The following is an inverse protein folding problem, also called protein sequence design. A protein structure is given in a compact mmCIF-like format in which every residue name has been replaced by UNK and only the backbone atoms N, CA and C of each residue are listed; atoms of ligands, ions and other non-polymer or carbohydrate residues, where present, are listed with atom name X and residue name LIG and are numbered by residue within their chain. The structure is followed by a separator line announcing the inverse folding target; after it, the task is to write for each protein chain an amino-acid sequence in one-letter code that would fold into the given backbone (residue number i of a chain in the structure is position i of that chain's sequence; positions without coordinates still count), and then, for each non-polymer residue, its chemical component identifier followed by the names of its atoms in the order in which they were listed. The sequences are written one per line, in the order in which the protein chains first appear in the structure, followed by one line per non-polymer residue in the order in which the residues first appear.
data_IF_237761340105
#
_entry.id   IF_237761340105
#
_cell.length_a   1.000
_cell.length_b   1.000
_cell.length_c   1.000
_cell.angle_alpha   90.00
_cell.angle_beta   90.00
_cell.angle_gamma   90.00
#
_symmetry.space_group_name_H-M   'P 1'
#
loop_
_entity.id
_entity.type
_entity.pdbx_description
1 polymer ?
#
# COMPACT_ATOMS: atom_id res chain seq x y z
N UNK A 1 -6.50 -44.63 79.08
CA UNK A 1 -5.98 -43.53 78.39
C UNK A 1 -6.58 -42.58 77.50
N UNK A 2 -6.97 -41.49 77.91
CA UNK A 2 -7.28 -40.55 76.71
C UNK A 2 -6.23 -39.72 75.81
N UNK A 3 -6.33 -39.63 74.18
CA UNK A 3 -5.99 -38.42 74.18
C UNK A 3 -7.15 -38.20 72.66
N UNK A 4 -7.77 -37.68 73.10
CA UNK A 4 -8.59 -36.29 71.91
C UNK A 4 -7.22 -35.26 70.77
N UNK A 5 -7.58 -35.09 69.74
CA UNK A 5 -8.32 -34.28 69.39
C UNK A 5 -7.08 -33.61 67.73
N UNK A 6 -7.80 -33.33 66.78
CA UNK A 6 -7.82 -31.63 65.77
C UNK A 6 -7.31 -32.67 64.84
N UNK A 7 -8.19 -32.38 63.39
CA UNK A 7 -7.70 -31.82 62.21
C UNK A 7 -8.42 -32.35 61.18
N UNK A 8 -9.58 -31.96 61.46
CA UNK A 8 -10.65 -31.38 60.20
C UNK A 8 -10.18 -30.56 59.17
N UNK A 9 -10.74 -31.03 58.25
CA UNK A 9 -10.91 -30.01 56.67
C UNK A 9 -9.59 -29.62 55.79
N UNK A 10 -9.02 -30.70 55.31
CA UNK A 10 -8.55 -30.13 53.89
C UNK A 10 -10.00 -30.44 52.83
N UNK A 11 -10.49 -29.06 52.90
CA UNK A 11 -11.41 -29.02 51.62
C UNK A 11 -10.87 -28.78 50.65
N UNK A 12 -11.65 -29.78 49.38
CA UNK A 12 -11.70 -29.43 48.27
C UNK A 12 -11.13 -27.65 47.85
N UNK A 13 -9.59 -27.96 47.65
CA UNK A 13 -9.22 -27.11 46.31
C UNK A 13 -8.94 -27.83 45.23
N UNK A 14 -10.09 -27.89 44.33
CA UNK A 14 -9.75 -28.20 42.98
C UNK A 14 -10.41 -26.79 42.46
N UNK A 15 -9.07 -25.75 42.76
CA UNK A 15 -9.06 -24.31 41.94
C UNK A 15 -9.17 -24.52 40.56
N UNK A 16 -10.81 -24.12 40.26
CA UNK A 16 -11.30 -24.29 38.82
C UNK A 16 -9.90 -23.41 37.92
N UNK A 17 -9.11 -24.10 36.71
CA UNK A 17 -8.64 -23.76 36.11
C UNK A 17 -9.69 -23.05 35.37
N UNK A 18 -10.20 -21.30 35.69
CA UNK A 18 -10.32 -20.65 35.09
C UNK A 18 -10.18 -20.45 33.68
N UNK A 19 -10.46 -21.33 32.79
CA UNK A 19 -10.67 -21.15 30.96
C UNK A 19 -11.19 -19.56 31.21
N UNK A 20 -9.87 -19.08 31.41
CA UNK A 20 -9.84 -17.66 30.34
C UNK A 20 -10.37 -17.48 28.81
N UNK A 21 -11.58 -17.70 28.79
CA UNK A 21 -11.85 -17.70 27.60
C UNK A 21 -11.20 -16.22 26.68
N UNK A 22 -10.67 -16.61 25.79
CA UNK A 22 -9.29 -15.78 25.18
C UNK A 22 -10.65 -14.87 24.12
N UNK A 23 -11.43 -14.37 24.50
CA UNK A 23 -12.63 -13.06 23.61
C UNK A 23 -11.90 -11.70 24.28
N UNK A 24 -11.38 -11.03 23.30
CA UNK A 24 -11.06 -9.44 23.06
C UNK A 24 -12.19 -8.84 23.44
N UNK A 25 -11.86 -8.27 24.58
CA UNK A 25 -13.22 -7.32 25.54
C UNK A 25 -13.03 -5.97 25.14
N UNK A 26 -14.08 -5.07 24.85
CA UNK A 26 -13.90 -3.49 24.70
C UNK A 26 -13.45 -3.00 25.92
N UNK A 27 -12.06 -2.07 25.59
CA UNK A 27 -12.32 -1.26 26.87
C UNK A 27 -12.91 -0.16 27.48
N UNK A 28 -13.62 0.22 26.38
CA UNK A 28 -14.46 1.77 26.94
C UNK A 28 -15.75 1.19 26.56
N UNK A 29 -16.33 -0.04 26.39
CA UNK A 29 -18.03 -0.30 26.41
C UNK A 29 -17.67 -1.35 27.44
N UNK A 30 -16.85 -2.20 27.51
CA UNK A 30 -16.88 -4.01 28.25
C UNK A 30 -17.50 -4.48 27.72
N UNK A 31 -18.61 -4.46 26.67
CA UNK A 31 -18.72 -5.37 25.74
C UNK A 31 -17.67 -6.75 24.93
N UNK A 32 -17.51 -7.84 24.95
CA UNK A 32 -16.84 -8.69 24.12
C UNK A 32 -16.87 -8.48 22.37
N UNK A 33 -15.99 -8.69 21.80
CA UNK A 33 -15.46 -8.62 20.12
C UNK A 33 -16.36 -9.85 19.93
N UNK A 34 -16.33 -10.05 18.98
CA UNK A 34 -16.98 -11.22 17.64
C UNK A 34 -17.77 -12.06 18.20
N UNK A 35 -18.90 -11.65 19.28
CA UNK A 35 -19.92 -12.36 20.02
C UNK A 35 -21.19 -12.40 19.45
N UNK A 36 -21.40 -13.05 18.88
CA UNK A 36 -23.06 -13.34 17.70
C UNK A 36 -24.58 -12.81 18.78
N UNK A 37 -23.97 -13.33 20.34
CA UNK A 37 -24.63 -12.30 21.05
C UNK A 37 -25.19 -11.26 21.18
N UNK A 38 -23.91 -10.79 20.99
CA UNK A 38 -23.61 -9.08 21.51
C UNK A 38 -23.83 -8.46 20.38
N UNK A 39 -24.69 -8.86 19.09
CA UNK A 39 -25.04 -7.53 18.10
C UNK A 39 -24.06 -8.14 17.04
N UNK A 40 -23.20 -9.09 17.18
CA UNK A 40 -22.33 -9.09 16.10
C UNK A 40 -21.26 -8.24 15.79
N UNK A 41 -20.86 -7.69 16.44
CA UNK A 41 -19.70 -6.55 16.55
C UNK A 41 -18.19 -7.08 16.15
N UNK A 42 -17.96 -7.37 14.57
CA UNK A 42 -16.12 -8.26 14.08
C UNK A 42 -15.53 -6.97 14.54
N UNK A 43 -14.04 -7.65 14.93
CA UNK A 43 -13.14 -7.01 14.58
C UNK A 43 -11.76 -8.37 14.29
N UNK A 44 -10.98 -8.14 13.22
CA UNK A 44 -9.99 -8.94 13.13
C UNK A 44 -8.99 -8.97 14.02
N UNK A 45 -9.09 -9.84 15.45
CA UNK A 45 -8.08 -9.92 16.13
C UNK A 45 -6.37 -10.01 15.99
N UNK A 46 -6.54 -10.75 15.05
CA UNK A 46 -5.04 -11.73 14.42
C UNK A 46 -4.68 -10.49 13.32
N UNK A 47 -4.69 -9.54 13.51
CA UNK A 47 -4.17 -8.52 12.26
C UNK A 47 -2.32 -8.70 12.54
N UNK A 48 -1.87 -9.34 11.48
CA UNK A 48 -0.51 -9.08 11.80
C UNK A 48 0.30 -7.79 11.23
N UNK A 49 -0.40 -7.21 10.49
CA UNK A 49 0.21 -6.31 9.86
C UNK A 49 -0.71 -5.98 8.03
N UNK A 50 -0.35 -5.10 7.61
CA UNK A 50 -1.31 -4.82 6.52
C UNK A 50 -0.14 -5.20 5.24
N UNK A 51 -0.66 -6.01 4.30
CA UNK A 51 0.55 -6.92 3.39
C UNK A 51 1.00 -5.75 2.91
N UNK A 52 2.09 -5.82 1.85
CA UNK A 52 3.16 -4.86 1.00
C UNK A 52 2.62 -5.17 0.14
N UNK A 53 1.74 -4.07 -0.85
CA UNK A 53 2.05 -3.99 -2.67
C UNK A 53 2.27 -4.30 -3.44
N UNK A 54 2.21 -4.96 -4.47
CA UNK A 54 3.42 -5.70 -5.15
C UNK A 54 4.61 -4.57 -5.69
N UNK A 55 5.69 -4.67 -5.37
CA UNK A 55 6.39 -3.41 -5.87
C UNK A 55 6.67 -2.37 -5.03
N UNK A 56 5.86 -2.74 -3.78
CA UNK A 56 5.90 -1.27 -2.73
C UNK A 56 6.91 -1.39 -1.74
N UNK A 57 7.43 -0.38 -0.91
CA UNK A 57 8.50 -0.46 -0.13
C UNK A 57 8.17 0.11 0.66
N UNK A 58 8.50 -0.28 2.80
CA UNK A 58 8.12 0.27 3.09
C UNK A 58 9.01 1.81 3.58
N UNK A 59 8.03 3.15 3.99
CA UNK A 59 8.68 3.70 4.02
C UNK A 59 8.86 4.69 5.60
N UNK A 60 9.45 4.47 6.23
CA UNK A 60 9.35 5.26 7.87
C UNK A 60 8.76 6.67 8.26
N UNK A 61 8.03 6.71 8.56
CA UNK A 61 7.68 8.18 8.96
C UNK A 61 8.64 8.84 10.06
N UNK A 62 8.69 10.21 9.97
CA UNK A 62 9.55 11.10 10.44
C UNK A 62 10.05 12.85 10.53
N UNK A 63 10.79 13.02 10.79
CA UNK A 63 10.94 14.55 10.40
C UNK A 63 12.01 15.29 9.86
N UNK A 64 11.94 15.59 8.84
CA UNK A 64 13.09 16.24 7.80
C UNK A 64 13.22 17.64 7.21
N UNK A 65 14.02 18.10 7.05
CA UNK A 65 14.22 19.37 6.88
C UNK A 65 14.40 19.27 5.21
N UNK A 66 12.88 20.15 4.53
CA UNK A 66 12.45 20.23 3.10
C UNK A 66 13.35 21.19 2.56
N UNK A 67 13.95 21.18 1.40
CA UNK A 67 14.33 22.29 0.82
C UNK A 67 16.21 22.16 0.70
N UNK A 68 16.68 22.85 -0.19
CA UNK A 68 18.20 23.04 -0.56
C UNK A 68 18.82 23.62 0.78
N UNK A 69 19.65 23.00 1.62
CA UNK A 69 20.15 22.77 2.34
C UNK A 69 22.09 23.75 2.21
N UNK A 70 22.53 23.41 1.09
CA UNK A 70 23.38 23.91 -0.01
C UNK A 70 23.58 24.98 -0.61
N UNK A 71 24.39 26.06 -0.33
CA UNK A 71 24.74 27.41 -0.90
C UNK A 71 25.01 27.18 -2.34
N UNK A 72 23.83 27.67 -3.14
CA UNK A 72 24.42 27.97 -4.54
C UNK A 72 25.25 28.72 -4.87
N UNK A 73 26.48 28.91 -5.90
CA UNK A 73 27.03 30.04 -5.68
C UNK A 73 26.18 30.63 -7.30
N UNK A 74 25.25 30.53 -7.27
CA UNK A 74 24.22 31.34 -8.57
C UNK A 74 22.83 32.03 -7.86
N UNK A 75 23.06 31.75 -6.60
CA UNK A 75 21.76 32.08 -5.65
C UNK A 75 20.51 32.63 -6.29
N UNK A 76 19.90 31.47 -6.50
CA UNK A 76 18.55 31.00 -6.89
C UNK A 76 17.75 31.31 -5.21
N UNK A 77 17.15 32.04 -5.10
CA UNK A 77 16.44 32.21 -4.20
C UNK A 77 14.78 31.73 -3.88
N UNK A 78 14.71 30.71 -4.66
CA UNK A 78 13.82 29.82 -5.08
C UNK A 78 13.35 28.60 -3.55
N UNK A 79 13.97 28.57 -2.70
CA UNK A 79 14.17 27.30 -1.68
C UNK A 79 14.28 28.00 -0.22
N UNK A 80 13.51 28.12 0.53
CA UNK A 80 13.53 28.33 1.97
C UNK A 80 13.30 27.03 2.92
N UNK A 81 14.32 26.83 3.79
CA UNK A 81 14.38 25.27 3.76
C UNK A 81 13.63 25.19 4.95
N UNK A 82 12.38 24.03 5.07
CA UNK A 82 10.97 24.62 6.23
C UNK A 82 11.45 22.76 6.49
N UNK A 83 11.19 22.66 8.23
CA UNK A 83 10.77 21.47 8.56
C UNK A 83 9.49 20.58 8.41
N UNK A 84 9.39 19.62 7.93
CA UNK A 84 8.59 18.91 7.45
C UNK A 84 8.41 17.51 8.21
N UNK A 85 7.39 17.27 8.16
CA UNK A 85 6.73 15.63 9.17
C UNK A 85 6.23 14.74 8.14
N UNK A 86 6.47 13.78 7.76
CA UNK A 86 6.01 12.60 7.06
C UNK A 86 5.60 11.80 7.77
N UNK A 87 4.50 11.02 7.75
CA UNK A 87 3.81 10.18 7.80
C UNK A 87 4.81 8.28 7.72
N UNK A 88 4.48 7.53 8.26
CA UNK A 88 5.19 6.56 7.29
C UNK A 88 3.93 5.92 6.53
N UNK A 89 4.56 5.99 5.51
CA UNK A 89 3.85 5.08 4.05
C UNK A 89 4.90 4.00 3.06
N UNK A 90 4.08 3.71 2.19
CA UNK A 90 4.58 2.70 1.40
C UNK A 90 4.96 3.86 -0.44
N UNK A 91 5.49 3.59 -0.81
CA UNK A 91 6.19 4.07 -2.42
C UNK A 91 6.76 3.17 -3.56
N UNK A 92 6.44 3.14 -4.22
CA UNK A 92 6.88 2.03 -5.29
C UNK A 92 8.79 2.07 -4.88
N UNK A 93 9.32 1.45 -5.23
CA UNK A 93 10.51 0.84 -5.26
C UNK A 93 11.39 1.48 -6.76
N UNK A 94 10.56 1.53 -7.91
CA UNK A 94 11.21 2.00 -8.78
C UNK A 94 9.88 2.71 -9.79
N UNK A 95 10.65 3.51 -11.08
CA UNK A 95 9.29 3.98 -11.94
C UNK A 95 8.41 3.52 -12.54
N UNK A 96 7.30 3.74 -12.75
CA UNK A 96 6.64 2.95 -13.75
C UNK A 96 7.34 2.93 -14.93
N UNK A 97 6.87 1.26 -15.38
CA UNK A 97 7.96 0.84 -16.58
C UNK A 97 7.01 0.96 -17.84
N UNK A 98 7.84 1.10 -18.98
CA UNK A 98 7.04 0.97 -20.16
C UNK A 98 6.28 -0.32 -20.37
N UNK A 99 6.19 -1.46 -19.89
CA UNK A 99 5.36 -2.32 -19.82
C UNK A 99 4.12 -2.41 -18.59
N UNK A 100 4.31 -1.93 -17.14
CA UNK A 100 3.06 -1.49 -16.70
C UNK A 100 2.58 -0.62 -17.06
N UNK A 101 2.62 0.29 -17.81
CA UNK A 101 2.00 0.92 -18.38
C UNK A 101 1.30 1.02 -19.49
N UNK A 102 1.74 -0.26 -20.49
CA UNK A 102 1.40 -1.14 -21.85
C UNK A 102 0.18 -2.17 -21.28
N UNK A 103 0.31 -2.78 -19.73
CA UNK A 103 -0.78 -3.57 -19.16
C UNK A 103 -1.83 -2.77 -19.04
N UNK A 104 -1.81 -1.03 -18.21
CA UNK A 104 -2.79 -0.46 -17.98
C UNK A 104 -3.73 0.05 -19.38
N UNK A 105 -2.56 0.23 -20.46
CA UNK A 105 -3.77 0.59 -21.81
C UNK A 105 -4.29 -0.67 -22.34
N UNK A 106 -3.31 -1.81 -22.53
CA UNK A 106 -4.25 -3.30 -22.71
C UNK A 106 -5.36 -3.25 -21.84
N UNK A 107 -5.70 -3.19 -20.87
CA UNK A 107 -7.06 -3.37 -19.83
C UNK A 107 -7.52 -2.37 -20.04
N UNK A 108 -7.33 -1.17 -20.10
CA UNK A 108 -8.25 -0.42 -21.01
C UNK A 108 -9.14 -0.67 -22.27
N UNK A 109 -8.48 -1.11 -23.25
CA UNK A 109 -8.92 -1.46 -24.71
C UNK A 109 -9.36 -2.60 -24.33
N UNK A 110 -9.62 -4.04 -23.17
CA UNK A 110 -9.88 -5.36 -23.57
C UNK A 110 -11.67 -4.72 -22.54
N UNK A 111 -11.31 -3.62 -21.34
CA UNK A 111 -12.40 -3.82 -20.58
C UNK A 111 -13.37 -2.17 -20.94
N UNK A 112 -12.96 -1.68 -21.60
CA UNK A 112 -13.74 -0.52 -22.79
C UNK A 112 -13.58 -0.81 -24.01
N UNK A 113 -14.50 -1.19 -24.00
CA UNK A 113 -14.84 -1.51 -26.24
C UNK A 113 -14.04 -0.40 -27.02
N UNK A 114 -13.01 -0.96 -27.06
CA UNK A 114 -12.43 0.13 -28.26
C UNK A 114 -13.29 0.60 -29.26
N UNK A 115 -14.40 -0.22 -29.84
CA UNK A 115 -14.80 0.78 -31.02
C UNK A 115 -16.07 1.37 -30.35
N UNK A 116 -16.61 1.04 -29.30
CA UNK A 116 -17.42 2.09 -28.30
C UNK A 116 -17.24 3.10 -28.22
N UNK A 117 -16.09 2.81 -27.51
CA UNK A 117 -15.32 3.74 -25.93
C UNK A 117 -13.79 4.31 -26.44
N UNK A 118 -13.57 4.83 -27.81
CA UNK A 118 -12.21 5.36 -28.43
C UNK A 118 -11.26 6.26 -27.45
N UNK A 119 -12.22 7.48 -27.03
CA UNK A 119 -11.57 8.32 -26.33
C UNK A 119 -11.11 7.78 -24.89
N UNK A 120 -11.85 7.12 -23.95
CA UNK A 120 -10.82 6.53 -23.11
C UNK A 120 -9.69 6.21 -22.87
N UNK A 121 -9.82 5.19 -24.01
CA UNK A 121 -7.96 4.71 -24.53
C UNK A 121 -7.16 6.14 -25.09
N UNK A 122 -7.65 6.80 -25.83
CA UNK A 122 -6.85 7.97 -26.54
C UNK A 122 -6.24 8.53 -25.83
N UNK A 123 -7.44 8.72 -24.30
CA UNK A 123 -7.05 10.20 -23.56
C UNK A 123 -5.75 9.15 -22.31
N UNK A 124 -5.90 8.09 -22.73
CA UNK A 124 -4.88 7.35 -21.90
C UNK A 124 -3.57 7.24 -22.25
N UNK A 125 -3.24 7.61 -23.64
CA UNK A 125 -1.89 7.36 -24.70
C UNK A 125 -0.67 8.30 -23.90
N UNK A 126 0.61 8.17 -24.11
CA UNK A 126 1.88 9.15 -23.93
C UNK A 126 1.90 9.59 -24.92
N UNK A 127 2.19 10.92 -24.49
CA UNK A 127 2.70 11.67 -25.50
C UNK A 127 4.71 11.28 -26.34
N UNK A 128 4.41 10.63 -27.02
CA UNK A 128 5.48 10.19 -27.62
C UNK A 128 6.86 11.04 -28.44
N UNK A 129 5.92 12.22 -28.51
CA UNK A 129 6.60 13.79 -29.20
C UNK A 129 7.34 14.05 -28.15
N UNK A 130 7.33 13.87 -27.19
CA UNK A 130 8.37 14.41 -26.19
C UNK A 130 9.44 14.23 -26.78
N UNK A 131 10.33 12.95 -27.29
CA UNK A 131 11.23 13.03 -27.74
C UNK A 131 11.89 14.11 -28.74
N UNK A 132 11.24 14.93 -29.77
CA UNK A 132 11.33 15.66 -30.61
C UNK A 132 11.56 17.13 -30.19
N UNK A 133 12.86 17.68 -30.42
CA UNK A 133 13.34 18.62 -30.24
C UNK A 133 13.57 19.12 -31.82
N UNK A 134 13.93 20.44 -32.28
CA UNK A 134 14.15 20.86 -33.69
C UNK A 134 14.87 20.54 -34.26
N UNK A 135 15.84 20.61 -33.42
CA UNK A 135 17.75 20.73 -33.64
C UNK A 135 18.41 19.18 -33.07
N UNK A 136 17.38 18.20 -32.75
CA UNK A 136 17.92 16.93 -32.59
C UNK A 136 17.40 15.66 -33.11
N UNK A 137 18.09 14.96 -33.78
CA UNK A 137 17.19 13.64 -33.88
C UNK A 137 17.36 12.47 -33.42
N UNK A 138 16.39 12.83 -32.71
CA UNK A 138 15.36 11.29 -31.85
C UNK A 138 14.25 10.83 -32.51
N UNK A 139 14.17 10.74 -33.61
CA UNK A 139 13.18 9.93 -34.56
C UNK A 139 13.35 8.43 -33.77
N UNK A 140 13.96 7.95 -33.70
CA UNK A 140 14.20 6.51 -33.07
C UNK A 140 13.77 6.24 -31.68
N UNK A 141 13.63 7.39 -30.79
CA UNK A 141 12.93 7.37 -29.80
C UNK A 141 11.49 7.82 -29.82
N UNK A 142 11.32 8.46 -30.29
CA UNK A 142 9.92 8.78 -30.95
C UNK A 142 8.85 7.62 -31.29
N UNK A 143 9.60 7.05 -32.47
CA UNK A 143 9.10 5.90 -32.89
C UNK A 143 8.65 4.37 -31.61
N UNK A 144 10.73 4.60 -31.21
CA UNK A 144 10.14 3.05 -30.55
C UNK A 144 10.59 2.95 -28.95
N UNK A 145 10.96 4.10 -28.15
CA UNK A 145 10.44 3.82 -26.67
C UNK A 145 9.46 3.93 -26.36
N UNK A 146 8.45 3.98 -26.51
CA UNK A 146 7.19 3.28 -25.91
C UNK A 146 6.20 2.23 -26.82
N UNK A 147 7.10 1.33 -27.58
CA UNK A 147 6.72 0.63 -28.51
C UNK A 147 7.62 -0.78 -28.25
N UNK A 148 9.10 -0.74 -28.23
CA UNK A 148 9.89 -1.51 -28.95
C UNK A 148 10.02 -2.00 -27.50
N UNK A 149 10.36 -3.68 -27.31
CA UNK A 149 10.35 -4.53 -26.33
C UNK A 149 12.47 -4.26 -25.85
N UNK A 150 12.97 -3.51 -26.52
CA UNK A 150 14.28 -3.06 -25.50
C UNK A 150 14.14 -2.29 -24.37
N UNK A 151 12.76 -1.53 -24.29
CA UNK A 151 12.57 -0.02 -23.75
C UNK A 151 11.47 -0.84 -22.52
N UNK A 152 10.76 -1.83 -22.73
CA UNK A 152 9.98 -2.21 -21.83
C UNK A 152 10.02 -2.17 -20.29
N UNK A 153 11.53 -2.24 -19.74
CA UNK A 153 11.82 -1.80 -18.51
C UNK A 153 12.04 -0.66 -17.92
N UNK A 154 11.95 0.33 -19.24
CA UNK A 154 12.70 1.99 -19.18
C UNK A 154 11.31 2.75 -18.59
N UNK A 155 11.53 3.57 -17.67
CA UNK A 155 10.33 4.68 -17.59
C UNK A 155 9.57 4.97 -18.48
N UNK A 156 8.03 4.82 -18.26
CA UNK A 156 7.18 5.69 -19.32
C UNK A 156 7.40 7.33 -18.93
N UNK A 157 7.56 8.24 -19.98
CA UNK A 157 7.77 8.83 -20.43
C UNK A 157 6.78 10.17 -21.30
N UNK A 158 5.78 11.19 -21.10
CA UNK A 158 5.04 11.57 -22.25
C UNK A 158 3.55 11.80 -21.41
N UNK A 159 3.92 11.60 -19.87
CA UNK A 159 2.24 11.02 -19.21
C UNK A 159 1.98 12.55 -18.77
N UNK A 160 1.26 12.36 -18.58
CA UNK A 160 0.54 13.98 -17.62
C UNK A 160 0.00 12.78 -16.22
N UNK A 161 -0.34 14.60 -15.21
CA UNK A 161 -0.78 14.44 -14.04
C UNK A 161 -1.45 13.61 -14.21
N UNK A 162 -2.64 14.13 -14.71
CA UNK A 162 -3.92 13.30 -14.84
C UNK A 162 -3.99 11.87 -15.09
N UNK A 163 -3.38 11.26 -16.15
CA UNK A 163 -2.67 10.10 -16.63
C UNK A 163 -2.12 9.31 -15.86
N UNK A 164 -1.42 9.98 -15.21
CA UNK A 164 -1.21 9.13 -14.25
C UNK A 164 -1.82 8.64 -12.60
N UNK A 165 -2.41 9.90 -12.01
CA UNK A 165 -3.42 9.94 -11.45
C UNK A 165 -4.57 8.82 -11.64
N UNK A 166 -5.22 8.75 -13.17
CA UNK A 166 -5.56 7.33 -13.49
C UNK A 166 -5.22 6.24 -13.59
N UNK A 167 -4.11 5.85 -13.79
CA UNK A 167 -2.82 4.75 -13.68
C UNK A 167 -2.94 4.37 -11.95
N UNK A 168 -3.34 5.32 -11.66
CA UNK A 168 -2.81 4.96 -10.02
C UNK A 168 -4.37 4.32 -9.37
N UNK A 169 -5.48 4.91 -10.15
CA UNK A 169 -6.61 4.59 -9.36
C UNK A 169 -6.79 3.08 -10.12
N UNK A 170 -6.34 2.71 -11.93
CA UNK A 170 -6.80 1.43 -12.06
C UNK A 170 -5.59 0.40 -11.65
N UNK A 171 -4.54 0.98 -10.43
CA UNK A 171 -3.67 -0.09 -10.00
C UNK A 171 -4.38 -0.65 -8.77
N UNK A 172 -5.31 0.67 -8.12
CA UNK A 172 -5.73 0.39 -7.11
C UNK A 172 -6.89 -1.04 -6.98
N UNK A 173 -7.73 -0.68 -8.30
CA UNK A 173 -8.47 -1.24 -8.25
C UNK A 173 -8.29 -2.93 -8.86
N UNK A 174 -7.10 -3.10 -9.66
CA UNK A 174 -6.40 -4.67 -10.17
C UNK A 174 -5.65 -5.12 -8.69
N UNK A 175 -5.03 -4.33 -8.05
CA UNK A 175 -4.44 -4.98 -6.78
C UNK A 175 -5.78 -5.64 -5.93
N UNK A 176 -6.05 -4.79 -5.40
CA UNK A 176 -7.54 -5.00 -4.54
C UNK A 176 -8.24 -6.43 -4.87
N UNK A 177 -8.73 -6.55 -6.27
CA UNK A 177 -9.19 -7.62 -7.10
C UNK A 177 -8.43 -8.49 -7.37
N UNK A 178 -7.47 -8.57 -7.01
CA UNK A 178 -6.57 -9.51 -7.16
C UNK A 178 -5.81 -10.11 -5.52
N UNK A 179 -6.09 -9.69 -4.57
CA UNK A 179 -6.48 -10.17 -3.10
C UNK A 179 -7.83 -10.53 -2.58
N UNK A 180 -8.67 -9.85 -3.29
CA UNK A 180 -9.92 -10.49 -3.07
C UNK A 180 -10.24 -11.84 -3.81
N UNK A 181 -9.30 -12.11 -5.14
CA UNK A 181 -9.39 -13.63 -5.27
C UNK A 181 -8.85 -14.18 -4.75
N UNK A 182 -7.25 -13.90 -4.59
CA UNK A 182 -6.44 -14.81 -3.33
C UNK A 182 -7.09 -15.48 -2.08
N UNK A 183 -7.55 -14.10 -1.50
CA UNK A 183 -8.71 -14.56 -0.19
C UNK A 183 -10.08 -15.47 -0.79
N UNK A 184 -10.22 -15.89 -1.75
CA UNK A 184 -11.22 -16.37 -1.95
C UNK A 184 -12.73 -15.72 -2.02
N UNK A 185 -12.73 -15.13 -1.92
CA UNK A 185 -13.95 -14.02 -1.69
C UNK A 185 -14.56 -13.81 -3.38
N UNK A 186 -13.55 -13.21 -4.21
CA UNK A 186 -14.27 -13.59 -5.61
C UNK A 186 -13.79 -14.27 -6.23
N UNK A 187 -14.08 -14.70 -7.82
CA UNK A 187 -13.43 -15.96 -8.63
C UNK A 187 -12.96 -15.20 -9.69
N UNK A 188 -12.00 -15.75 -10.10
CA UNK A 188 -11.28 -15.59 -11.41
C UNK A 188 -12.36 -14.76 -12.63
N UNK A 189 -11.92 -13.54 -13.49
CA UNK A 189 -13.15 -13.21 -14.00
C UNK A 189 -12.36 -12.90 -15.38
N UNK A 190 -12.36 -13.71 -16.56
CA UNK A 190 -11.13 -13.33 -17.90
C UNK A 190 -12.05 -11.97 -18.63
N UNK A 191 -13.58 -12.66 -18.57
CA UNK A 191 -14.48 -12.05 -19.47
C UNK A 191 -15.49 -10.55 -18.89
N UNK A 192 -14.24 -9.90 -18.32
CA UNK A 192 -14.96 -8.63 -17.71
C UNK A 192 -14.89 -7.65 -19.08
N UNK A 193 -16.03 -6.67 -18.95
CA UNK A 193 -16.61 -5.62 -20.14
C UNK A 193 -16.95 -5.06 -19.22
N UNK A 194 -16.86 -3.22 -19.71
CA UNK A 194 -17.80 -2.42 -19.13
C UNK A 194 -18.25 -2.15 -17.93
N UNK A 195 -19.35 -2.04 -17.57
CA UNK A 195 -19.48 -1.98 -16.23
C UNK A 195 -19.55 -3.24 -15.28
N UNK A 196 -19.15 -4.10 -15.85
CA UNK A 196 -18.49 -5.64 -14.81
C UNK A 196 -17.20 -5.69 -14.20
N UNK A 197 -16.80 -4.54 -14.58
CA UNK A 197 -14.90 -4.30 -13.97
C UNK A 197 -15.51 -4.15 -12.72
N UNK A 198 -14.40 -4.46 -11.55
CA UNK A 198 -13.96 -4.51 -10.37
C UNK A 198 -14.08 -2.56 -10.33
N UNK A 199 -14.37 -2.17 -9.44
CA UNK A 199 -14.15 -1.11 -8.63
C UNK A 199 -13.97 -1.08 -6.57
N UNK A 200 -13.18 -0.54 -6.58
CA UNK A 200 -12.97 -0.63 -5.04
C UNK A 200 -13.50 0.64 -4.20
N UNK A 201 -13.81 1.53 -4.93
CA UNK A 201 -14.66 2.73 -4.23
C UNK A 201 -16.11 2.16 -4.31
N UNK A 202 -16.53 1.78 -5.17
CA UNK A 202 -18.04 1.49 -5.51
C UNK A 202 -18.42 -0.10 -5.17
N UNK A 203 -17.84 -0.88 -4.61
CA UNK A 203 -17.16 -1.98 -3.83
C UNK A 203 -17.63 -1.92 -2.19
N UNK A 204 -16.70 -1.07 -1.54
CA UNK A 204 -17.03 -0.24 -0.50
C UNK A 204 -18.31 0.16 -0.19
N UNK A 205 -18.93 1.34 -1.00
CA UNK A 205 -20.09 1.87 -1.06
C UNK A 205 -21.10 1.50 -0.89
N UNK A 206 -20.95 0.23 -2.27
CA UNK A 206 -22.48 -0.33 -2.82
C UNK A 206 -22.01 -1.54 -2.73
N UNK A 207 -22.11 -2.71 -1.66
CA UNK A 207 -21.43 -4.31 -2.01
C UNK A 207 -22.17 -4.63 -2.68
N UNK A 208 -23.61 -4.37 -2.72
CA UNK A 208 -24.79 -4.86 -3.18
C UNK A 208 -24.57 -4.78 -4.30
N UNK A 209 -23.84 -3.94 -5.30
CA UNK A 209 -24.01 -3.88 -6.63
C UNK A 209 -22.82 -5.18 -7.56
N UNK A 210 -21.76 -5.24 -7.10
CA UNK A 210 -20.65 -6.58 -7.37
C UNK A 210 -21.27 -7.22 -6.65
N UNK A 211 -22.54 -7.90 -7.63
CA UNK A 211 -23.18 -9.27 -7.49
C UNK A 211 -23.07 -10.10 -7.88
N UNK A 212 -21.17 -10.45 -8.58
CA UNK A 212 -20.93 -11.41 -9.59
C UNK A 212 -19.43 -12.39 -8.84
N UNK A 213 -19.52 -13.21 -8.87
CA UNK A 213 -18.97 -14.45 -8.36
C UNK A 213 -18.48 -14.96 -6.97
N UNK A 214 -19.59 -15.86 -6.36
CA UNK A 214 -19.24 -16.68 -5.31
C UNK A 214 -19.58 -16.04 -3.98
N UNK A 215 -20.86 -16.61 -3.84
CA UNK A 215 -21.71 -16.45 -2.17
C UNK A 215 -20.95 -17.28 -1.11
N UNK A 216 -19.83 -16.67 -0.94
CA UNK A 216 -18.97 -17.27 0.07
C UNK A 216 -18.13 -15.86 0.80
N UNK A 217 -18.47 -14.39 1.21
CA UNK A 217 -17.82 -13.65 1.88
C UNK A 217 -17.40 -14.29 3.29
N UNK A 218 -16.73 -13.33 4.15
CA UNK A 218 -16.42 -13.64 5.37
C UNK A 218 -17.58 -13.92 5.79
N UNK A 219 -17.29 -14.48 7.43
CA UNK A 219 -18.02 -14.75 8.43
C UNK A 219 -18.74 -13.77 8.74
N UNK A 220 -20.09 -13.12 8.80
CA UNK A 220 -20.50 -12.64 9.41
C UNK A 220 -21.12 -13.16 11.39
N UNK A 221 -21.24 -12.24 12.02
CA UNK A 221 -21.50 -12.50 13.57
C UNK A 221 -22.83 -12.11 13.55
N UNK A 222 -23.26 -11.11 12.87
CA UNK A 222 -23.84 -10.67 13.31
C UNK A 222 -25.78 -11.57 12.90
N UNK A 223 -26.36 -11.97 13.77
CA UNK A 223 -27.56 -12.62 14.21
C UNK A 223 -28.62 -12.42 12.95
N UNK A 224 -29.24 -10.50 12.72
CA UNK A 224 -29.65 -10.75 11.83
C UNK A 224 -28.87 -10.47 10.52
N UNK A 225 -27.79 -10.25 10.01
CA UNK A 225 -27.25 -10.06 8.88
C UNK A 225 -28.03 -10.69 7.88
N UNK A 226 -28.02 -9.62 7.03
CA UNK A 226 -28.87 -9.54 5.38
C UNK A 226 -28.02 -10.39 4.71
N UNK A 227 -26.74 -11.08 5.03
CA UNK A 227 -25.95 -12.01 3.60
C UNK A 227 -26.10 -13.30 4.34
N UNK A 228 -26.94 -13.75 5.43
CA UNK A 228 -26.91 -15.21 5.58
C UNK A 228 -25.87 -16.04 5.91
N UNK A 229 -25.99 -17.22 5.56
CA UNK A 229 -24.72 -18.38 5.31
C UNK A 229 -23.90 -17.99 4.35
N UNK A 230 -23.81 -16.88 3.44
CA UNK A 230 -23.19 -16.66 2.16
C UNK A 230 -21.88 -15.69 2.40
N UNK A 231 -22.29 -15.07 4.07
CA UNK A 231 -20.82 -14.48 4.21
C UNK A 231 -21.09 -12.83 3.55
N UNK A 232 -20.88 -12.18 4.78
CA UNK A 232 -20.81 -10.32 4.24
C UNK A 232 -19.51 -10.04 3.53
N UNK A 233 -19.59 -8.96 2.71
CA UNK A 233 -18.18 -8.07 1.84
C UNK A 233 -17.25 -7.98 2.63
N UNK A 234 -15.76 -8.40 2.49
CA UNK A 234 -14.86 -7.33 2.89
C UNK A 234 -15.17 -5.59 2.83
N UNK A 235 -14.83 -5.58 4.35
CA UNK A 235 -14.73 -4.11 4.77
C UNK A 235 -13.38 -3.72 4.90
N UNK A 236 -13.18 -2.32 4.72
CA UNK A 236 -11.16 -1.81 5.22
C UNK A 236 -11.30 -1.84 6.69
N UNK A 237 -12.02 -2.76 7.41
CA UNK A 237 -11.84 -2.65 8.75
C UNK A 237 -11.41 -3.88 9.01
N UNK A 238 -11.27 -4.82 7.74
CA UNK A 238 -10.88 -6.18 8.14
C UNK A 238 -9.42 -6.07 7.66
N UNK A 239 -8.64 -4.95 7.36
CA UNK A 239 -7.36 -5.28 6.78
C UNK A 239 -6.66 -5.57 5.63
N UNK A 240 -7.83 -6.33 5.09
CA UNK A 240 -7.31 -7.14 3.95
C UNK A 240 -6.92 -6.62 2.90
N UNK A 241 -8.18 -5.51 2.19
CA UNK A 241 -7.63 -4.47 1.19
C UNK A 241 -6.82 -3.35 1.62
N UNK A 242 -6.20 -3.21 0.25
CA UNK A 242 -5.10 -1.83 0.51
C UNK A 242 -5.93 -0.63 0.42
N UNK A 243 -5.27 0.38 0.80
CA UNK A 243 -5.67 2.31 0.74
C UNK A 243 -5.46 2.14 -0.70
N UNK A 244 -5.97 3.02 -1.49
CA UNK A 244 -5.78 3.50 -2.70
C UNK A 244 -4.79 4.23 -2.84
N UNK A 245 -4.02 3.39 -4.36
CA UNK A 245 -2.76 4.04 -4.62
C UNK A 245 -2.46 5.73 -4.59
N UNK A 246 -2.05 6.67 -4.74
CA UNK A 246 -1.73 8.42 -5.21
C UNK A 246 -0.56 8.33 -5.30
N UNK A 247 -0.19 9.49 -6.08
CA UNK A 247 0.75 10.24 -6.51
C UNK A 247 1.76 10.61 -5.13
N UNK A 248 2.98 10.32 -5.05
CA UNK A 248 3.68 11.07 -3.77
C UNK A 248 3.25 12.69 -3.24
N UNK A 249 3.66 13.62 -2.14
CA UNK A 249 3.63 14.70 -2.27
C UNK A 249 4.96 14.86 -2.47
N UNK A 250 5.59 16.02 -2.56
CA UNK A 250 6.92 16.50 -3.07
C UNK A 250 7.74 16.31 -1.53
N UNK A 251 7.14 16.17 -0.48
CA UNK A 251 7.62 16.11 0.84
C UNK A 251 7.94 14.34 0.78
N UNK A 252 6.79 13.78 0.50
CA UNK A 252 7.14 12.27 0.75
C UNK A 252 8.22 12.25 -0.40
N UNK A 253 8.11 12.56 -1.75
CA UNK A 253 9.12 11.79 -2.46
C UNK A 253 10.42 12.48 -2.10
N UNK A 254 10.74 13.66 -1.97
CA UNK A 254 12.08 14.14 -1.21
C UNK A 254 12.50 13.59 -0.12
N UNK A 255 11.64 12.76 0.62
CA UNK A 255 11.76 12.49 2.10
C UNK A 255 12.49 10.82 1.85
N UNK A 256 11.43 10.28 1.01
CA UNK A 256 12.15 9.06 0.31
C UNK A 256 13.41 8.90 -0.26
N UNK A 257 14.01 10.26 -1.38
CA UNK A 257 14.82 10.49 -1.72
C UNK A 257 15.94 10.46 -1.10
N UNK A 258 16.23 11.76 -0.08
CA UNK A 258 17.11 11.76 0.91
C UNK A 258 17.31 10.49 1.79
N UNK A 259 16.92 9.03 1.49
CA UNK A 259 17.42 7.73 1.28
C UNK A 259 18.92 7.21 2.10
N UNK A 260 18.40 6.88 3.24
CA UNK A 260 19.07 6.97 4.43
C UNK A 260 20.47 7.18 4.56
N UNK A 261 21.04 8.79 4.02
CA UNK A 261 21.86 9.16 4.57
C UNK A 261 22.53 9.13 5.74
N UNK A 262 22.82 7.85 6.74
CA UNK A 262 23.57 7.86 7.48
C UNK A 262 23.31 8.33 8.86
N UNK A 263 22.34 6.80 10.00
CA UNK A 263 22.31 6.86 11.17
C UNK A 263 21.48 7.85 11.34
N UNK A 264 19.82 7.20 11.74
CA UNK A 264 18.90 7.68 12.25
C UNK A 264 19.35 6.94 13.75
N UNK A 265 19.30 7.67 14.55
CA UNK A 265 19.41 7.57 15.91
C UNK A 265 18.37 8.00 16.69
N UNK A 266 17.42 6.94 16.74
CA UNK A 266 15.65 6.93 17.71
C UNK A 266 15.21 8.36 17.23
N UNK A 267 14.76 8.55 15.88
CA UNK A 267 14.42 9.42 15.19
C UNK A 267 14.66 10.37 15.17
N UNK A 268 15.91 11.43 15.05
CA UNK A 268 16.52 12.14 14.42
C UNK A 268 17.03 11.88 13.33
N UNK A 269 17.48 12.52 12.01
CA UNK A 269 18.97 12.57 11.38
C UNK A 269 19.42 13.72 11.59
N UNK A 270 20.77 12.83 12.68
CA UNK A 270 21.49 14.12 13.31
C UNK A 270 22.52 15.13 12.38
N UNK A 271 22.84 14.22 10.79
CA UNK A 271 23.73 14.56 10.39
C UNK A 271 23.52 14.66 8.79
N UNK A 272 23.44 16.06 7.99
CA UNK A 272 23.70 15.87 6.83
C UNK A 272 24.58 15.51 6.13
N UNK A 273 25.00 14.42 6.01
CA UNK A 273 25.90 13.57 5.59
C UNK A 273 26.02 14.07 3.69
N UNK A 274 26.73 15.22 3.63
CA UNK A 274 26.95 15.19 2.11
C UNK A 274 27.27 13.95 1.08
N UNK A 275 27.57 12.94 1.66
CA UNK A 275 27.96 11.54 0.57
C UNK A 275 27.18 10.50 1.27
N UNK A 276 27.41 9.57 0.30
CA UNK A 276 26.04 8.51 0.33
C UNK A 276 26.62 7.35 1.26
N UNK A 277 27.78 7.32 1.62
CA UNK A 277 28.83 6.54 2.40
C UNK A 277 28.29 6.83 4.07
N UNK A 278 28.16 5.34 4.53
CA UNK A 278 28.01 5.90 6.29
C UNK A 278 29.38 5.79 6.83
N UNK A 279 29.52 7.55 7.03
CA UNK A 279 30.41 7.84 8.30
C UNK A 279 30.62 9.06 8.13
N UNK A 280 31.85 9.52 9.48
CA UNK A 280 31.93 11.54 9.19
C UNK A 280 33.17 11.29 9.13
N UNK A 281 34.20 10.56 8.16
CA UNK A 281 35.00 10.70 7.91
C UNK A 281 35.75 9.60 6.95
N UNK A 282 36.21 10.12 5.74
CA UNK A 282 36.49 9.63 4.17
C UNK A 282 37.28 8.68 4.00
N UNK A 283 37.87 8.34 5.65
CA UNK A 283 38.58 7.02 5.72
C UNK A 283 38.13 5.89 6.37
N UNK A 284 37.99 4.68 6.48
CA UNK A 284 37.66 3.70 7.03
C UNK A 284 38.32 3.40 7.76
N UNK A 285 37.26 3.59 9.26
CA UNK A 285 37.51 3.53 10.44
C UNK A 285 38.40 1.60 11.27
N UNK A 286 38.68 0.77 9.42
CA UNK A 286 39.21 -0.67 10.17
C UNK A 286 40.39 -0.70 9.15
N UNK A 287 41.76 -0.52 10.57
CA UNK A 287 42.80 -0.53 10.35
C UNK A 287 43.67 -1.49 9.18
N UNK A 288 42.54 -2.37 9.04
CA UNK A 288 43.29 -3.51 7.68
C UNK A 288 43.08 -2.84 6.67
N UNK A 289 42.59 -1.92 6.22
CA UNK A 289 42.15 -1.07 4.40
C UNK A 289 43.58 -0.12 4.41
N UNK A 290 44.10 0.31 5.74
CA UNK A 290 45.03 1.67 5.59
C UNK A 290 46.24 1.14 4.80
N UNK A 291 46.30 1.42 3.54
CA UNK A 291 47.58 1.06 2.50
C UNK A 291 48.87 1.34 3.29
N UNK A 292 49.77 0.51 3.74
CA UNK A 292 51.14 0.97 4.13
C UNK A 292 51.62 2.36 3.81
#
# INVERSE_FOLDING_TARGET
MNFRTVFSSLSLAGVALLTSCGGSTSNTTGWSYNDKDNGGFSINDDFDGMQTGPGLVFVEGGTFTMGRVEEDFYKDWNNIPRQVTVQSFYIDENEVTNVDYREYLYWLMRVFDYDYYPEIYNSALPDTLVWRDKLSYNEAMVENYFRFPAYNFYPVVGVSWIQAMKFCSWRTDRVNEQILIEEGVFNEFPDQQDADHFNTEVYLYKPGEYTQQNRKGLKDNNPNSAYGKEGRPVRMEDGILLPKYRLPTEAEWEYAAYGNIGARKYNRIAEGNKYTWAGSSMRNPEKNEHGN
#
